data_IF_854027219872
#
_entry.id   IF_854027219872
#
_cell.length_a   1.000
_cell.length_b   1.000
_cell.length_c   1.000
_cell.angle_alpha   90.00
_cell.angle_beta   90.00
_cell.angle_gamma   90.00
#
_symmetry.space_group_name_H-M   'P 1'
#
loop_
_entity.id
_entity.type
_entity.pdbx_description
1 polymer ?
#
# COMPACT_ATOMS: atom_id res chain seq x y z
N UNK A 1 -18.16 -2.85 9.95
CA UNK A 1 -17.01 -1.87 9.29
C UNK A 1 -17.64 -2.16 7.76
N UNK A 2 -18.56 -3.68 7.36
CA UNK A 2 -19.60 -3.47 5.81
C UNK A 2 -20.06 -2.86 5.75
N UNK A 3 -21.06 -2.13 6.58
CA UNK A 3 -22.27 -1.36 6.62
C UNK A 3 -21.69 -0.17 6.14
N UNK A 4 -21.09 0.43 6.64
CA UNK A 4 -20.56 2.12 6.48
C UNK A 4 -19.27 2.16 5.05
N UNK A 5 -18.58 0.92 4.71
CA UNK A 5 -17.96 0.74 3.24
C UNK A 5 -19.28 0.79 2.17
N UNK A 6 -20.04 -0.03 2.45
CA UNK A 6 -20.77 0.07 1.55
C UNK A 6 -21.62 1.32 1.32
N UNK A 7 -21.83 2.15 2.08
CA UNK A 7 -22.20 3.37 2.05
C UNK A 7 -21.27 4.22 1.20
N UNK A 8 -20.05 4.23 1.67
CA UNK A 8 -18.68 5.03 1.20
C UNK A 8 -18.45 4.20 -0.72
N UNK A 9 -19.04 3.27 -0.94
CA UNK A 9 -18.57 2.81 -2.01
C UNK A 9 -19.28 3.30 -3.52
N UNK A 10 -18.95 3.21 -4.78
CA UNK A 10 -19.48 4.08 -5.84
C UNK A 10 -18.85 4.59 -6.58
N UNK A 11 -19.48 5.02 -7.91
CA UNK A 11 -18.73 5.48 -8.36
C UNK A 11 -18.72 7.43 -7.90
N UNK A 12 -18.26 8.24 -7.84
CA UNK A 12 -18.39 9.57 -7.59
C UNK A 12 -17.69 10.67 -9.30
N UNK A 13 -18.78 10.74 -9.43
CA UNK A 13 -18.63 11.54 -11.22
C UNK A 13 -17.27 12.21 -10.85
N UNK A 14 -17.02 13.58 -9.92
CA UNK A 14 -16.23 14.00 -9.70
C UNK A 14 -14.78 13.52 -8.85
N UNK A 15 -14.66 12.16 -9.15
CA UNK A 15 -13.03 11.69 -8.98
C UNK A 15 -13.03 10.27 -10.41
N UNK A 16 -12.15 10.63 -10.77
CA UNK A 16 -11.98 10.14 -12.28
C UNK A 16 -10.68 8.48 -11.82
N UNK A 17 -10.73 8.73 -10.50
CA UNK A 17 -10.08 7.27 -9.69
C UNK A 17 -11.14 6.25 -9.09
N UNK A 18 -12.60 6.45 -8.93
CA UNK A 18 -13.46 5.76 -8.29
C UNK A 18 -13.61 4.46 -9.88
N UNK A 19 -14.08 3.87 -9.58
CA UNK A 19 -14.76 2.60 -10.32
C UNK A 19 -15.95 1.84 -9.65
N UNK A 20 -16.64 1.38 -10.33
CA UNK A 20 -17.67 0.53 -10.35
C UNK A 20 -17.55 -0.78 -9.89
N UNK A 21 -17.28 -0.94 -8.77
CA UNK A 21 -17.39 -2.68 -8.24
C UNK A 21 -18.44 -3.47 -8.16
N UNK A 22 -18.30 -4.74 -8.95
CA UNK A 22 -19.19 -5.32 -9.14
C UNK A 22 -19.71 -6.13 -8.13
N UNK A 23 -19.26 -5.83 -6.91
CA UNK A 23 -19.86 -6.97 -5.86
C UNK A 23 -20.49 -5.51 -4.20
N UNK A 24 -20.32 -4.33 -4.67
CA UNK A 24 -20.14 -3.61 -3.74
C UNK A 24 -22.45 -3.94 -2.76
N UNK A 25 -22.89 -3.82 -3.68
CA UNK A 25 -24.27 -4.52 -2.95
C UNK A 25 -23.97 -5.98 -2.26
N UNK A 26 -23.23 -6.96 -1.89
CA UNK A 26 -22.98 -7.76 -1.17
C UNK A 26 -22.38 -7.36 -0.22
N UNK A 27 -22.07 -6.11 -0.16
CA UNK A 27 -21.29 -5.73 1.59
C UNK A 27 -22.44 -5.34 2.56
N UNK A 28 -23.74 -4.84 1.61
CA UNK A 28 -25.23 -4.66 2.61
C UNK A 28 -25.37 -5.90 3.57
N UNK A 29 -25.47 -7.14 2.73
CA UNK A 29 -25.96 -8.11 2.73
C UNK A 29 -25.01 -8.81 3.88
N UNK A 30 -23.53 -8.64 4.40
CA UNK A 30 -22.58 -9.13 4.95
C UNK A 30 -23.26 -9.80 6.43
N UNK A 31 -23.31 -11.16 6.64
CA UNK A 31 -23.72 -11.79 7.77
C UNK A 31 -22.43 -12.13 8.58
N UNK A 32 -22.33 -12.29 9.87
CA UNK A 32 -21.34 -13.02 10.88
C UNK A 32 -21.48 -13.93 10.27
N UNK A 33 -20.18 -15.05 10.13
CA UNK A 33 -19.66 -16.17 9.81
C UNK A 33 -20.77 -17.50 10.50
N UNK A 34 -21.10 -18.38 9.90
CA UNK A 34 -21.20 -19.60 10.82
C UNK A 34 -20.05 -20.29 11.02
N UNK A 35 -20.14 -21.24 12.16
CA UNK A 35 -19.32 -22.04 13.11
C UNK A 35 -18.44 -23.28 11.60
N UNK A 36 -19.39 -23.31 10.69
CA UNK A 36 -19.38 -24.48 9.99
C UNK A 36 -18.23 -23.58 8.72
N UNK A 37 -18.58 -22.08 8.69
CA UNK A 37 -17.84 -21.62 7.34
C UNK A 37 -16.43 -20.75 8.62
N UNK A 38 -16.44 -20.50 9.15
CA UNK A 38 -15.10 -20.85 9.89
C UNK A 38 -14.31 -22.39 10.22
N UNK A 39 -14.69 -23.27 10.31
CA UNK A 39 -14.02 -24.31 10.20
C UNK A 39 -13.57 -24.70 8.64
N UNK A 40 -13.93 -24.05 7.39
CA UNK A 40 -13.73 -24.39 5.98
C UNK A 40 -12.74 -22.68 6.10
N UNK A 41 -12.47 -21.82 6.87
CA UNK A 41 -11.58 -20.98 6.76
C UNK A 41 -9.90 -21.68 6.50
N UNK A 42 -9.41 -20.80 6.08
CA UNK A 42 -7.60 -21.52 5.69
C UNK A 42 -7.68 -20.14 5.09
N UNK A 43 -6.32 -19.51 6.35
CA UNK A 43 -5.83 -18.58 6.76
C UNK A 43 -3.92 -18.83 6.61
N UNK A 44 -3.54 -17.68 5.46
CA UNK A 44 -2.50 -18.20 5.28
C UNK A 44 -1.23 -17.39 6.09
N UNK A 45 -0.16 -17.31 6.67
CA UNK A 45 0.45 -16.35 7.33
C UNK A 45 2.18 -16.70 6.05
N UNK A 46 2.29 -15.52 6.15
CA UNK A 46 3.79 -15.50 5.67
C UNK A 46 4.91 -15.11 6.75
N UNK A 47 5.84 -16.56 6.39
CA UNK A 47 6.97 -16.33 7.84
C UNK A 47 7.95 -15.46 7.74
N UNK A 48 7.99 -14.25 6.63
CA UNK A 48 8.49 -13.06 6.44
C UNK A 48 8.33 -12.12 7.13
N UNK A 49 6.99 -12.35 7.48
CA UNK A 49 6.65 -11.29 8.88
C UNK A 49 5.88 -11.56 10.50
N UNK A 50 6.58 -12.94 10.17
CA UNK A 50 6.67 -13.53 11.71
C UNK A 50 8.47 -12.80 12.41
N UNK A 51 8.92 -12.06 11.36
CA UNK A 51 9.90 -11.36 11.94
C UNK A 51 9.65 -10.20 12.98
N UNK A 52 9.36 -10.66 14.40
CA UNK A 52 9.46 -9.49 15.60
C UNK A 52 10.25 -8.32 15.75
N UNK A 53 11.30 -8.37 15.29
CA UNK A 53 12.58 -7.44 15.15
C UNK A 53 12.17 -6.32 15.23
N UNK A 54 11.90 -5.13 15.98
CA UNK A 54 11.54 -4.07 15.72
C UNK A 54 9.79 -3.96 15.81
N UNK A 55 9.56 -4.77 15.89
CA UNK A 55 8.17 -4.60 16.31
C UNK A 55 7.11 -4.55 17.82
N UNK A 56 6.71 -3.66 17.62
CA UNK A 56 5.96 -3.40 18.76
C UNK A 56 5.26 -4.81 19.92
N UNK A 57 5.76 -4.80 20.98
CA UNK A 57 5.04 -6.42 21.97
C UNK A 57 3.47 -6.34 21.99
N UNK A 58 2.95 -5.10 21.85
CA UNK A 58 1.20 -5.33 21.83
C UNK A 58 1.02 -5.16 20.45
N UNK A 59 1.46 -4.90 19.88
CA UNK A 59 1.20 -5.50 18.35
C UNK A 59 1.17 -6.82 18.00
N UNK A 60 2.59 -8.10 18.34
CA UNK A 60 2.87 -9.11 18.30
C UNK A 60 1.94 -9.69 18.95
N UNK A 61 1.70 -9.18 20.33
CA UNK A 61 0.68 -9.84 21.50
C UNK A 61 -0.83 -10.10 20.55
N UNK A 62 -1.10 -9.24 20.17
CA UNK A 62 -2.39 -8.86 19.36
C UNK A 62 -2.90 -9.93 18.49
N UNK A 63 -1.43 -9.76 17.78
CA UNK A 63 -1.04 -10.97 16.53
C UNK A 63 -1.65 -12.38 16.69
N UNK A 64 -0.89 -12.90 17.49
CA UNK A 64 -0.89 -13.59 18.39
C UNK A 64 -1.78 -14.35 19.14
N UNK A 65 -2.89 -13.44 19.48
CA UNK A 65 -4.08 -13.75 20.21
C UNK A 65 -5.26 -13.78 19.28
N UNK A 66 -5.11 -13.10 17.75
CA UNK A 66 -5.84 -13.31 16.48
C UNK A 66 -5.88 -14.44 16.56
N UNK A 67 -4.69 -15.09 15.98
CA UNK A 67 -4.02 -16.37 15.52
C UNK A 67 -4.48 -17.91 16.05
N UNK A 68 -4.53 -17.29 17.93
CA UNK A 68 -5.05 -18.46 18.97
C UNK A 68 -7.10 -18.71 18.64
N UNK A 69 -7.63 -17.06 18.25
CA UNK A 69 -8.69 -17.06 18.39
C UNK A 69 -9.11 -18.12 17.16
N UNK A 70 -8.92 -17.67 15.77
CA UNK A 70 -9.19 -18.24 14.40
C UNK A 70 -8.89 -19.78 14.51
N UNK A 71 -7.89 -20.35 15.13
CA UNK A 71 -7.76 -21.95 15.49
C UNK A 71 -9.00 -22.14 16.88
N UNK A 72 -9.04 -21.44 17.60
CA UNK A 72 -10.18 -22.16 18.73
C UNK A 72 -12.02 -22.58 18.14
N UNK A 73 -12.23 -20.97 16.52
CA UNK A 73 -13.03 -21.27 16.02
C UNK A 73 -13.09 -22.48 14.96
N UNK A 74 -12.07 -23.21 14.75
CA UNK A 74 -11.76 -24.30 14.04
C UNK A 74 -11.14 -23.85 12.48
N UNK A 75 -10.63 -22.47 12.19
CA UNK A 75 -10.28 -22.44 11.05
C UNK A 75 -8.55 -22.86 11.13
N UNK A 76 -8.07 -23.35 9.86
CA UNK A 76 -6.83 -23.38 9.68
C UNK A 76 -5.97 -22.46 9.37
N UNK A 77 -5.05 -22.53 10.18
CA UNK A 77 -4.03 -21.77 10.11
C UNK A 77 -2.87 -21.99 10.24
N UNK A 78 -1.83 -21.90 9.02
CA UNK A 78 -0.86 -22.03 8.56
C UNK A 78 0.20 -20.94 7.83
N UNK A 79 1.61 -22.05 8.22
CA UNK A 79 2.71 -20.68 7.84
C UNK A 79 3.16 -20.98 6.36
N UNK A 80 3.37 -20.54 5.41
CA UNK A 80 3.57 -20.43 4.25
C UNK A 80 5.40 -19.57 4.00
N UNK A 81 5.56 -20.02 3.37
CA UNK A 81 7.12 -19.46 2.83
C UNK A 81 6.91 -18.59 1.83
N UNK A 82 7.52 -17.24 1.42
CA UNK A 82 7.34 -16.46 0.51
C UNK A 82 8.43 -15.41 -0.02
N UNK A 83 9.60 -15.94 -0.42
CA UNK A 83 10.77 -14.83 0.00
C UNK A 83 11.00 -14.25 -0.53
N UNK A 84 10.06 -14.09 -1.54
CA UNK A 84 9.75 -12.62 -2.37
C UNK A 84 9.49 -11.56 -1.81
N UNK A 85 9.29 -11.77 -0.38
CA UNK A 85 8.11 -10.44 0.06
C UNK A 85 9.81 -9.73 1.03
N UNK A 86 10.60 -10.56 1.32
CA UNK A 86 11.70 -9.70 1.62
C UNK A 86 12.15 -8.55 1.02
N UNK A 87 12.22 -8.75 -0.34
CA UNK A 87 12.31 -7.39 -1.35
C UNK A 87 10.93 -6.18 -1.57
N UNK A 88 10.22 -6.57 -1.04
CA UNK A 88 8.56 -5.40 -0.56
C UNK A 88 8.96 -4.57 -0.57
N UNK A 89 9.90 -3.94 0.42
CA UNK A 89 9.97 -2.47 1.10
C UNK A 89 10.70 -2.18 0.12
N UNK A 90 11.67 -2.37 -0.94
CA UNK A 90 12.69 -1.81 -1.55
C UNK A 90 12.19 -1.79 -3.11
N UNK A 91 11.35 -3.02 -2.96
CA UNK A 91 10.50 -2.45 -4.60
C UNK A 91 9.57 -0.99 -4.27
N UNK A 92 8.81 -1.19 -3.51
CA UNK A 92 7.91 -0.26 -3.05
C UNK A 92 8.49 1.19 -3.20
N UNK A 93 9.57 1.17 -2.39
CA UNK A 93 10.25 2.88 -2.40
C UNK A 93 10.56 3.14 -3.41
N UNK A 94 11.14 2.38 -4.75
CA UNK A 94 11.71 2.47 -6.08
C UNK A 94 10.38 2.76 -7.02
N UNK A 95 9.43 2.32 -6.50
CA UNK A 95 8.08 2.69 -7.49
C UNK A 95 7.43 3.60 -7.25
N UNK A 96 7.35 3.65 -5.80
CA UNK A 96 6.45 5.01 -5.30
C UNK A 96 7.12 6.38 -5.11
N UNK A 97 8.22 6.28 -4.56
CA UNK A 97 9.05 7.30 -5.20
C UNK A 97 8.94 8.10 -6.62
N UNK A 98 9.69 7.40 -7.60
CA UNK A 98 9.39 7.62 -8.83
C UNK A 98 8.37 8.06 -9.55
N UNK A 99 7.17 7.51 -8.68
CA UNK A 99 5.73 7.70 -9.20
C UNK A 99 5.40 8.92 -8.69
N UNK A 100 5.88 9.41 -7.76
CA UNK A 100 5.52 10.30 -6.67
C UNK A 100 6.11 11.45 -7.52
N UNK A 101 7.38 11.25 -8.01
CA UNK A 101 8.64 12.59 -8.57
C UNK A 101 7.16 13.03 -10.14
N UNK A 102 7.36 11.61 -10.44
CA UNK A 102 6.54 11.79 -11.80
C UNK A 102 5.14 12.67 -11.83
N UNK A 103 4.10 11.97 -11.07
CA UNK A 103 2.82 12.70 -11.06
C UNK A 103 2.91 14.24 -9.95
N UNK A 104 3.83 14.41 -9.40
CA UNK A 104 4.06 15.78 -8.62
C UNK A 104 4.35 16.82 -9.14
N UNK A 105 5.33 16.33 -10.40
CA UNK A 105 5.77 17.57 -11.58
C UNK A 105 4.78 18.47 -12.15
N UNK A 106 3.36 18.12 -12.03
CA UNK A 106 2.29 18.60 -12.65
C UNK A 106 2.28 19.83 -11.70
N UNK A 107 2.32 19.84 -10.57
CA UNK A 107 1.92 20.45 -9.57
C UNK A 107 2.89 22.39 -10.18
N UNK A 108 2.83 23.22 -10.62
CA UNK A 108 3.99 24.24 -11.44
C UNK A 108 3.38 25.58 -10.73
N UNK A 109 1.77 25.42 -10.17
CA UNK A 109 1.70 26.88 -9.30
C UNK A 109 1.10 27.75 -10.85
N UNK A 110 0.83 27.22 -12.21
CA UNK A 110 0.63 27.79 -13.40
C UNK A 110 -0.96 27.30 -13.60
N UNK A 111 -0.70 25.93 -13.92
CA UNK A 111 -1.75 25.63 -14.40
C UNK A 111 -3.33 25.54 -13.70
N UNK A 112 -2.91 24.60 -12.42
CA UNK A 112 -4.35 24.65 -10.82
C UNK A 112 -2.85 24.57 -10.22
N UNK A 113 -3.54 24.61 -8.74
CA UNK A 113 -3.03 24.20 -7.36
C UNK A 113 -2.71 25.56 -6.61
N UNK A 114 -2.01 25.96 -6.14
CA UNK A 114 -1.10 26.42 -5.05
C UNK A 114 -0.28 27.46 -5.75
N UNK A 115 -0.47 28.76 -6.02
CA UNK A 115 0.53 29.72 -6.79
C UNK A 115 1.17 30.61 -5.67
N UNK A 116 2.27 31.07 -5.83
CA UNK A 116 3.03 32.36 -4.67
C UNK A 116 2.99 33.31 -5.68
N UNK A 117 2.25 34.34 -5.20
CA UNK A 117 2.52 35.68 -6.03
C UNK A 117 3.48 36.13 -5.54
N UNK A 118 5.02 35.88 -6.66
CA UNK A 118 5.58 36.55 -7.01
C UNK A 118 5.79 37.04 -8.46
N UNK A 119 6.30 38.54 -8.69
CA UNK A 119 6.39 38.71 -9.94
C UNK A 119 7.84 38.96 -10.89
N UNK A 120 8.52 38.28 -10.62
CA UNK A 120 9.88 37.52 -10.27
C UNK A 120 10.10 36.85 -11.85
N UNK A 121 9.65 35.74 -12.48
CA UNK A 121 9.45 35.75 -13.46
C UNK A 121 9.21 34.07 -13.63
N UNK A 122 9.12 33.14 -14.55
CA UNK A 122 8.02 31.89 -14.60
C UNK A 122 8.95 30.72 -13.48
N UNK A 123 10.43 30.73 -13.78
CA UNK A 123 11.26 30.13 -13.27
C UNK A 123 11.40 30.11 -11.52
N UNK A 124 11.30 31.75 -10.74
CA UNK A 124 11.05 31.63 -9.54
C UNK A 124 9.76 31.46 -9.37
N UNK A 125 8.94 31.40 -9.78
CA UNK A 125 7.28 30.92 -9.36
C UNK A 125 7.18 29.52 -9.46
N UNK A 126 7.63 28.96 -10.19
CA UNK A 126 7.92 27.47 -10.11
C UNK A 126 8.56 26.76 -8.87
N UNK A 127 10.08 27.40 -8.80
CA UNK A 127 10.75 27.38 -7.53
C UNK A 127 10.11 27.65 -6.25
N UNK A 128 10.35 28.66 -6.50
CA UNK A 128 9.04 28.99 -4.95
C UNK A 128 7.60 28.79 -4.30
N UNK A 129 6.68 28.39 -5.55
CA UNK A 129 5.51 27.91 -5.53
C UNK A 129 5.74 26.09 -5.04
N UNK A 130 7.24 25.48 -5.13
CA UNK A 130 7.21 24.16 -4.58
C UNK A 130 7.77 24.17 -3.58
N UNK A 131 8.78 25.17 -3.87
CA UNK A 131 9.47 25.41 -2.14
C UNK A 131 8.74 25.79 -0.93
N UNK A 132 7.67 26.67 -1.15
CA UNK A 132 6.43 26.49 -0.09
C UNK A 132 5.41 25.71 0.19
N UNK A 133 5.25 25.13 -1.01
CA UNK A 133 3.83 24.25 -1.27
C UNK A 133 4.14 22.57 -0.51
N UNK A 134 5.14 22.12 -0.66
CA UNK A 134 5.76 20.84 -0.41
C UNK A 134 6.51 21.20 0.75
N UNK A 135 6.31 20.22 1.76
CA UNK A 135 6.55 19.75 2.93
C UNK A 135 8.18 19.06 2.83
N UNK A 136 8.90 19.09 3.57
CA UNK A 136 10.50 18.45 3.07
C UNK A 136 10.19 17.13 2.98
N UNK A 137 9.62 16.11 3.80
CA UNK A 137 9.01 15.06 3.15
C UNK A 137 8.66 14.49 1.38
N UNK A 138 7.87 15.27 1.12
CA UNK A 138 7.97 15.56 -0.14
C UNK A 138 8.76 15.47 -0.87
N UNK A 139 9.41 16.87 -0.49
CA UNK A 139 10.70 16.72 -1.33
C UNK A 139 11.73 15.91 -1.20
N UNK A 140 11.91 15.28 0.27
CA UNK A 140 12.58 14.14 -0.19
C UNK A 140 12.85 13.14 -0.71
N UNK A 141 11.49 12.94 -1.17
CA UNK A 141 10.53 11.81 -1.86
C UNK A 141 10.96 12.35 -3.66
N UNK A 142 10.74 13.50 -3.86
CA UNK A 142 10.72 13.77 -5.43
C UNK A 142 12.26 13.50 -5.79
N UNK A 143 13.16 14.31 -4.88
CA UNK A 143 14.55 13.92 -5.07
C UNK A 143 15.13 12.93 -5.13
N UNK A 144 14.35 11.81 -4.34
CA UNK A 144 15.06 10.12 -4.33
C UNK A 144 14.31 9.53 -5.59
N UNK A 145 13.22 9.85 -6.18
CA UNK A 145 12.38 10.00 -7.30
C UNK A 145 12.92 9.72 -8.57
N UNK A 146 13.23 11.38 -8.72
CA UNK A 146 14.27 11.67 -9.85
C UNK A 146 15.41 10.99 -10.05
N UNK A 147 16.24 10.63 -8.62
CA UNK A 147 17.23 10.41 -8.79
C UNK A 147 17.23 8.64 -9.34
N UNK A 148 15.97 7.69 -9.00
CA UNK A 148 15.95 6.80 -9.67
C UNK A 148 15.19 6.85 -10.85
N UNK A 149 15.04 8.17 -11.31
CA UNK A 149 14.43 8.16 -13.16
C UNK A 149 15.67 8.43 -13.79
N UNK A 150 16.58 8.81 -12.85
CA UNK A 150 17.87 9.97 -14.25
C UNK A 150 18.17 8.72 -14.84
N UNK A 151 19.05 9.19 -16.30
CA UNK A 151 19.44 8.50 -17.14
C UNK A 151 20.69 7.45 -16.55
N UNK A 152 21.50 8.34 -15.40
CA UNK A 152 22.55 7.41 -15.11
C UNK A 152 22.13 6.07 -14.54
N UNK A 153 20.92 5.80 -14.01
CA UNK A 153 19.95 4.66 -13.78
C UNK A 153 19.11 4.25 -15.03
N UNK A 154 19.44 4.32 -16.41
CA UNK A 154 18.41 3.97 -17.41
C UNK A 154 17.37 3.67 -17.39
N UNK A 155 16.51 4.09 -16.47
CA UNK A 155 15.14 3.43 -15.92
C UNK A 155 15.28 2.54 -15.38
N UNK A 156 16.34 1.46 -15.08
CA UNK A 156 16.66 -0.18 -15.11
C UNK A 156 16.07 -0.57 -13.91
N UNK A 157 16.55 0.49 -12.64
CA UNK A 157 15.99 0.06 -11.46
C UNK A 157 14.50 0.12 -11.46
N UNK A 158 14.15 1.32 -11.78
CA UNK A 158 12.44 1.29 -11.57
C UNK A 158 11.79 0.12 -12.19
N UNK A 159 12.68 -0.53 -13.76
CA UNK A 159 12.39 -2.06 -14.78
C UNK A 159 12.24 -2.77 -13.04
N UNK A 160 13.45 -2.90 -12.77
CA UNK A 160 13.74 -4.17 -11.94
C UNK A 160 12.35 -4.36 -10.35
N UNK A 161 12.47 -3.06 -9.79
CA UNK A 161 10.77 -3.04 -8.73
C UNK A 161 9.55 -3.37 -9.58
N UNK A 162 9.54 -2.76 -10.86
CA UNK A 162 7.98 -3.76 -11.59
C UNK A 162 8.31 -4.78 -11.60
N UNK A 163 9.46 -5.19 -12.37
CA UNK A 163 9.70 -6.99 -11.91
C UNK A 163 9.18 -7.95 -10.67
N UNK A 164 10.06 -6.81 -9.76
CA UNK A 164 10.01 -7.65 -8.02
C UNK A 164 8.29 -7.68 -7.61
N UNK A 165 7.90 -6.44 -8.12
CA UNK A 165 6.28 -6.34 -8.36
C UNK A 165 5.43 -7.72 -8.66
N UNK A 166 5.78 -7.67 -9.78
CA UNK A 166 4.82 -8.92 -10.54
C UNK A 166 4.87 -10.13 -10.24
N UNK A 167 6.17 -10.52 -9.70
CA UNK A 167 6.80 -11.55 -8.91
C UNK A 167 6.01 -11.51 -7.77
N UNK A 168 6.26 -10.58 -6.96
CA UNK A 168 5.56 -10.59 -5.99
C UNK A 168 3.31 -10.63 -6.24
N UNK A 169 2.98 -10.46 -6.76
CA UNK A 169 1.75 -10.51 -7.31
C UNK A 169 1.35 -11.99 -7.30
N UNK A 170 2.20 -12.60 -8.67
CA UNK A 170 1.95 -14.02 -9.11
C UNK A 170 2.21 -14.89 -7.77
N UNK A 171 3.12 -14.61 -6.99
CA UNK A 171 3.31 -15.45 -5.68
C UNK A 171 1.94 -15.61 -4.75
N UNK A 172 1.88 -14.23 -4.51
CA UNK A 172 0.84 -14.24 -3.83
C UNK A 172 -0.52 -14.80 -4.22
N UNK A 173 -0.51 -14.39 -5.42
CA UNK A 173 -1.83 -15.20 -6.64
C UNK A 173 -2.10 -16.48 -6.00
N UNK A 174 -0.99 -17.68 -5.98
CA UNK A 174 -0.76 -18.56 -6.26
C UNK A 174 -1.05 -19.64 -4.56
N UNK A 175 -0.97 -18.07 -3.40
CA UNK A 175 -1.46 -18.64 -2.28
C UNK A 175 -2.89 -18.56 -2.00
N UNK A 176 -3.67 -17.33 -2.88
CA UNK A 176 -5.10 -17.50 -2.85
C UNK A 176 -5.70 -18.57 -3.37
N UNK A 177 -5.01 -19.33 -4.16
CA UNK A 177 -5.53 -20.50 -4.97
C UNK A 177 -5.71 -21.79 -3.52
N UNK A 178 -4.96 -21.69 -2.60
CA UNK A 178 -5.45 -22.49 -1.55
C UNK A 178 -6.06 -21.80 -0.25
N UNK A 179 -5.73 -20.81 -0.21
CA UNK A 179 -6.00 -19.90 1.35
C UNK A 179 -7.51 -19.04 1.18
N UNK A 180 -8.03 -18.77 1.83
CA UNK A 180 -9.03 -17.59 1.64
C UNK A 180 -8.44 -16.17 2.11
N UNK A 181 -7.58 -16.57 3.37
CA UNK A 181 -7.09 -15.09 3.98
C UNK A 181 -5.63 -15.22 3.69
N UNK A 182 -4.86 -14.28 3.62
CA UNK A 182 -3.27 -13.72 4.09
C UNK A 182 -3.18 -12.76 5.63
N UNK A 183 -2.64 -13.51 6.80
CA UNK A 183 -3.01 -12.15 7.56
C UNK A 183 -1.48 -12.00 8.02
N UNK A 184 -0.93 -11.10 8.37
CA UNK A 184 -0.07 -10.59 9.06
C UNK A 184 -0.26 -9.58 10.20
N UNK A 185 1.07 -9.45 10.76
CA UNK A 185 1.17 -8.18 12.03
C UNK A 185 1.41 -7.15 11.10
N UNK A 186 0.79 -5.64 11.23
CA UNK A 186 1.80 -4.53 10.91
C UNK A 186 1.94 -3.40 11.58
N UNK A 187 3.36 -3.38 11.99
CA UNK A 187 3.59 -2.40 13.30
C UNK A 187 4.01 -1.17 12.63
N UNK A 188 3.39 0.03 13.18
CA UNK A 188 3.18 1.30 12.72
C UNK A 188 4.35 1.74 13.93
N UNK A 189 5.49 1.57 13.69
CA UNK A 189 7.05 2.36 14.75
C UNK A 189 5.83 3.69 14.36
N UNK A 190 4.93 4.94 15.28
CA UNK A 190 5.08 6.09 15.26
C UNK A 190 7.01 6.39 15.21
N UNK A 191 7.25 7.26 13.91
CA UNK A 191 8.25 8.25 13.88
C UNK A 191 8.68 9.01 15.00
N UNK A 192 9.05 9.36 15.81
CA UNK A 192 9.52 10.36 16.95
C UNK A 192 10.37 11.24 15.83
#
# INVERSE_FOLDING_TARGET
>A
IAEPLALMSGVDFYDDTSADLPNTDQLKNLTALTDEEFKALKIAIPKQFLKTEGADPDVVKCFEDTRKWFTSKGATVEEVDLPILDASIAAYYVIALSEAASNLSRFDGIRYGRRVDNQKGYDELYVDTRSEGFGPEVKRRIVIGNYVLSEQFSGDTYKKGMTVRARIQREVAAVFEKYDIISWAMTMKEFE
#
